data_IF_185308219885
#
_entry.id   IF_185308219885
#
_cell.length_a   1.000
_cell.length_b   1.000
_cell.length_c   1.000
_cell.angle_alpha   90.00
_cell.angle_beta   90.00
_cell.angle_gamma   90.00
#
_symmetry.space_group_name_H-M   'P 1'
#
loop_
_entity.id
_entity.type
_entity.pdbx_description
1 polymer ?
#
# COMPACT_ATOMS: atom_id res chain seq x y z
N UNK A 1 10.16 9.19 4.41
CA UNK A 1 11.18 8.55 4.28
C UNK A 1 11.25 8.54 3.00
N UNK A 2 12.39 8.79 1.93
CA UNK A 2 12.11 8.23 0.18
C UNK A 2 13.14 7.62 0.44
N UNK A 3 13.68 6.70 -1.15
CA UNK A 3 14.61 6.19 -1.30
C UNK A 3 15.49 6.74 -2.51
N UNK A 4 16.41 7.64 -2.56
CA UNK A 4 17.76 7.75 -2.55
C UNK A 4 18.45 6.99 -4.01
N UNK A 5 18.06 6.48 -5.20
CA UNK A 5 17.94 6.00 -6.33
C UNK A 5 19.49 6.02 -6.31
N UNK A 6 20.27 7.15 -7.03
CA UNK A 6 21.77 7.24 -7.21
C UNK A 6 22.68 7.07 -6.18
N UNK A 7 22.62 7.29 -4.90
CA UNK A 7 23.34 6.69 -3.88
C UNK A 7 23.12 5.79 -3.50
N UNK A 8 22.05 4.85 -3.38
CA UNK A 8 21.14 4.04 -2.81
C UNK A 8 21.19 3.81 -1.81
N UNK A 9 20.95 5.39 -1.17
CA UNK A 9 20.70 5.66 0.52
C UNK A 9 18.70 5.28 0.83
N UNK A 10 18.36 5.24 1.87
CA UNK A 10 17.11 5.52 2.32
C UNK A 10 17.22 6.87 3.13
N UNK A 11 16.52 7.67 2.64
CA UNK A 11 16.35 9.14 3.61
C UNK A 11 15.46 9.44 4.31
N UNK A 12 16.05 9.72 5.82
CA UNK A 12 14.64 9.80 6.61
C UNK A 12 14.96 11.01 6.88
N UNK A 13 13.91 12.05 7.77
CA UNK A 13 13.77 13.48 7.93
C UNK A 13 12.92 13.90 9.11
N UNK A 14 13.01 13.66 10.05
CA UNK A 14 12.61 14.48 11.30
C UNK A 14 11.52 13.34 11.99
N UNK A 15 10.74 13.74 12.58
CA UNK A 15 9.44 12.77 13.29
C UNK A 15 9.00 13.16 14.61
N UNK A 16 8.47 12.34 15.63
CA UNK A 16 8.40 12.72 16.88
C UNK A 16 8.62 11.48 17.85
N UNK A 17 8.79 11.92 18.78
CA UNK A 17 8.63 10.99 19.99
C UNK A 17 7.55 10.47 20.70
N UNK A 18 7.95 9.35 21.83
CA UNK A 18 6.65 8.98 22.51
C UNK A 18 6.25 10.58 23.45
N UNK A 19 7.58 11.31 23.77
CA UNK A 19 7.76 12.23 24.94
C UNK A 19 7.09 13.26 23.71
N UNK A 20 6.40 13.40 23.06
CA UNK A 20 6.42 14.35 22.41
C UNK A 20 7.78 15.70 21.50
N UNK A 21 8.64 14.81 21.69
CA UNK A 21 9.27 15.58 21.47
C UNK A 21 9.79 15.52 19.88
N UNK A 22 9.89 16.93 19.07
CA UNK A 22 10.50 17.10 17.83
C UNK A 22 11.61 16.35 17.32
N UNK A 23 11.84 16.17 15.96
CA UNK A 23 13.04 15.74 15.66
C UNK A 23 13.51 16.75 14.27
N UNK A 24 14.30 17.04 13.97
CA UNK A 24 14.91 17.63 12.67
C UNK A 24 15.94 16.98 12.17
N UNK A 25 16.52 16.25 12.37
CA UNK A 25 17.43 15.34 11.85
C UNK A 25 17.26 14.49 11.06
N UNK A 26 18.48 14.17 10.02
CA UNK A 26 18.38 13.75 8.76
C UNK A 26 19.62 12.00 9.16
N UNK A 27 18.62 11.06 8.91
CA UNK A 27 19.34 9.79 8.61
C UNK A 27 18.94 9.69 7.19
N UNK A 28 20.36 8.60 6.94
CA UNK A 28 20.51 7.68 5.87
C UNK A 28 20.71 6.06 5.82
N UNK A 29 20.20 5.25 5.74
CA UNK A 29 19.76 3.58 5.64
C UNK A 29 20.51 3.37 4.30
N UNK A 30 22.05 2.48 4.44
CA UNK A 30 22.90 1.81 3.18
C UNK A 30 22.49 0.69 3.00
N UNK A 31 21.52 0.03 3.59
CA UNK A 31 21.40 -1.44 3.75
C UNK A 31 21.64 -2.06 5.24
N UNK A 32 22.32 -1.49 5.87
CA UNK A 32 23.38 -1.94 6.87
C UNK A 32 22.94 -1.40 8.14
N UNK A 33 23.52 -0.47 7.65
CA UNK A 33 23.20 1.04 9.45
C UNK A 33 22.53 2.41 8.93
N UNK A 34 22.27 2.99 9.86
CA UNK A 34 21.76 3.80 9.76
C UNK A 34 22.61 5.15 10.17
N UNK A 35 22.98 6.15 9.43
CA UNK A 35 23.82 7.49 9.76
C UNK A 35 23.69 8.52 9.79
N UNK A 36 23.85 9.76 10.77
CA UNK A 36 23.17 10.34 11.25
C UNK A 36 23.95 11.50 10.82
N UNK A 37 23.15 12.17 9.68
CA UNK A 37 23.88 13.68 8.94
C UNK A 37 23.94 14.58 9.29
N UNK A 38 23.89 15.68 8.84
CA UNK A 38 24.34 16.68 9.48
C UNK A 38 23.14 17.77 9.71
N UNK A 39 23.05 18.41 11.06
CA UNK A 39 21.64 18.57 11.57
C UNK A 39 21.26 20.44 11.29
N UNK A 40 21.64 20.40 10.28
CA UNK A 40 21.80 22.19 9.59
C UNK A 40 20.60 21.86 8.44
N UNK A 41 19.32 22.36 8.80
CA UNK A 41 18.14 22.29 8.10
C UNK A 41 17.04 22.81 8.04
N UNK A 42 15.97 21.78 7.80
CA UNK A 42 14.32 21.84 7.95
C UNK A 42 13.96 22.11 9.54
N UNK A 43 13.37 23.23 10.05
CA UNK A 43 12.87 22.97 11.89
C UNK A 43 12.27 21.59 11.81
N UNK A 44 12.69 21.40 13.45
CA UNK A 44 11.72 19.99 13.68
C UNK A 44 10.61 20.16 13.61
N UNK A 45 9.85 18.47 12.97
CA UNK A 45 8.67 18.23 12.08
C UNK A 45 8.58 16.78 11.87
N UNK A 46 7.08 16.84 12.04
CA UNK A 46 6.26 15.43 12.19
C UNK A 46 5.40 15.41 10.50
N UNK A 47 4.54 14.16 9.90
CA UNK A 47 4.09 14.64 9.22
C UNK A 47 3.63 15.28 8.41
N UNK A 48 5.37 15.65 7.80
CA UNK A 48 5.66 16.17 6.31
C UNK A 48 5.45 15.32 5.68
N UNK A 49 5.85 15.03 4.24
CA UNK A 49 6.08 14.17 2.98
C UNK A 49 7.10 14.74 2.82
N UNK A 50 7.89 13.49 2.18
CA UNK A 50 9.26 13.44 1.24
C UNK A 50 9.18 12.60 0.42
N UNK A 51 9.58 12.94 -1.31
CA UNK A 51 10.05 12.32 -2.23
C UNK A 51 11.02 12.10 -2.84
N UNK A 52 11.70 11.67 -3.67
CA UNK A 52 13.03 11.61 -4.08
C UNK A 52 12.51 11.95 -5.57
N UNK A 53 13.10 12.73 -5.86
CA UNK A 53 12.91 13.19 -7.71
C UNK A 53 14.47 12.17 -8.63
N UNK A 54 14.43 11.42 -9.03
CA UNK A 54 15.11 10.66 -9.86
C UNK A 54 16.21 11.41 -11.37
N UNK A 55 15.38 12.70 -11.29
CA UNK A 55 15.99 13.51 -12.68
C UNK A 55 16.93 14.73 -11.92
N UNK A 56 16.64 15.00 -10.91
CA UNK A 56 17.02 16.24 -10.39
C UNK A 56 18.13 15.48 -8.89
N UNK A 57 18.15 14.46 -8.69
CA UNK A 57 19.21 13.49 -7.68
C UNK A 57 19.11 14.09 -6.49
N UNK A 58 17.69 14.74 -5.85
CA UNK A 58 17.66 15.50 -4.43
C UNK A 58 15.96 14.77 -4.30
N UNK A 59 16.15 14.85 -2.67
CA UNK A 59 14.70 14.59 -2.16
C UNK A 59 13.92 15.62 -1.62
N UNK A 60 12.69 15.60 -2.38
CA UNK A 60 11.97 16.88 -1.46
C UNK A 60 11.32 16.89 -0.42
N UNK A 61 11.51 18.02 0.15
CA UNK A 61 10.56 17.79 1.92
C UNK A 61 9.31 19.20 1.74
N UNK A 62 7.92 18.67 1.97
CA UNK A 62 7.11 19.91 2.09
C UNK A 62 6.38 19.73 3.53
N UNK A 63 5.97 21.26 3.59
CA UNK A 63 5.26 21.03 4.91
C UNK A 63 5.65 20.06 6.18
N UNK A 64 4.87 19.36 6.92
CA UNK A 64 4.58 19.08 7.73
C UNK A 64 3.57 19.68 9.14
N UNK A 65 4.21 19.95 10.49
CA UNK A 65 3.55 20.01 11.67
C UNK A 65 4.43 20.00 12.78
N UNK A 66 4.50 21.49 12.92
CA UNK A 66 5.55 21.65 14.42
C UNK A 66 4.10 22.09 15.66
N UNK A 67 4.43 23.08 15.70
CA UNK A 67 3.58 24.22 16.87
C UNK A 67 2.17 24.24 15.75
N UNK A 68 2.66 24.76 14.45
CA UNK A 68 1.25 24.36 13.42
C UNK A 68 1.94 24.36 12.21
N UNK A 69 0.77 24.00 11.23
CA UNK A 69 1.12 23.48 9.86
C UNK A 69 2.37 24.36 8.90
N UNK A 70 3.30 23.61 8.29
CA UNK A 70 3.96 23.90 7.50
C UNK A 70 3.91 24.21 6.44
N UNK A 71 4.72 24.86 5.28
CA UNK A 71 4.40 25.50 4.17
C UNK A 71 5.79 25.18 3.36
N UNK A 72 6.92 25.36 3.81
CA UNK A 72 7.62 25.52 3.04
C UNK A 72 8.19 23.97 2.48
N UNK A 73 9.35 24.87 1.56
CA UNK A 73 9.90 23.67 0.51
C UNK A 73 11.53 23.41 0.35
N UNK A 74 11.88 22.45 1.15
CA UNK A 74 13.16 22.10 1.29
C UNK A 74 13.65 20.94 0.41
N UNK A 75 14.86 20.88 -0.40
CA UNK A 75 15.37 19.69 -0.70
C UNK A 75 16.85 19.44 -0.51
N UNK A 76 16.95 18.21 -0.55
CA UNK A 76 18.32 17.47 0.37
C UNK A 76 18.96 17.02 -1.41
N UNK A 77 20.34 17.29 -1.24
CA UNK A 77 21.13 16.56 -2.02
C UNK A 77 22.18 15.48 -1.76
N UNK A 78 22.10 15.00 -0.22
CA UNK A 78 22.75 13.96 0.18
C UNK A 78 23.77 14.83 0.63
N UNK A 79 24.11 16.00 0.82
CA UNK A 79 25.06 16.72 2.15
C UNK A 79 24.68 18.18 2.31
N UNK A 80 23.77 18.90 1.96
CA UNK A 80 22.96 19.51 2.71
C UNK A 80 21.42 19.99 1.99
N UNK A 81 20.32 20.52 3.39
CA UNK A 81 19.55 21.05 2.94
C UNK A 81 19.54 22.59 2.62
N UNK A 82 18.65 23.06 1.48
CA UNK A 82 18.65 24.22 0.92
C UNK A 82 17.19 24.31 0.91
N UNK A 83 16.41 25.55 1.22
CA UNK A 83 14.97 26.04 1.52
C UNK A 83 15.03 26.79 0.21
N UNK A 84 14.07 26.40 -1.05
CA UNK A 84 13.50 26.51 -2.04
C UNK A 84 12.30 27.60 -1.95
N UNK A 85 11.53 27.28 -1.51
CA UNK A 85 10.46 28.16 -1.73
C UNK A 85 9.49 28.03 -0.75
N UNK A 86 9.04 29.15 0.12
CA UNK A 86 7.45 29.28 0.77
C UNK A 86 6.26 29.87 0.18
N UNK A 87 6.50 29.75 -1.37
CA UNK A 87 4.89 29.84 -2.69
C UNK A 87 4.64 28.27 -2.67
N UNK A 88 3.33 28.14 -2.65
CA UNK A 88 3.09 26.98 -3.45
C UNK A 88 1.76 26.46 -2.29
N UNK A 89 1.73 25.05 -2.50
CA UNK A 89 0.26 24.81 -1.20
C UNK A 89 0.26 25.08 -0.30
N UNK A 90 -0.88 25.47 0.30
CA UNK A 90 -1.25 26.14 1.43
C UNK A 90 -0.38 25.33 3.12
N UNK A 91 -0.38 25.79 4.38
CA UNK A 91 0.74 25.19 4.89
C UNK A 91 -0.62 23.93 5.58
N UNK A 92 0.17 22.64 5.69
CA UNK A 92 -0.39 21.25 5.57
C UNK A 92 0.78 20.16 6.31
N UNK A 93 -0.27 19.57 6.84
CA UNK A 93 0.58 18.32 7.55
C UNK A 93 -0.26 16.66 6.86
N UNK A 94 0.07 15.68 7.14
CA UNK A 94 -0.51 14.30 6.79
C UNK A 94 -0.87 14.17 5.47
N UNK A 95 -0.44 15.03 4.34
CA UNK A 95 -0.62 14.94 2.77
C UNK A 95 0.69 13.73 2.57
N UNK A 96 0.58 13.48 1.38
CA UNK A 96 1.31 12.73 0.60
C UNK A 96 2.02 13.33 -0.63
N UNK A 97 3.43 12.62 -1.07
CA UNK A 97 3.70 12.70 -2.03
C UNK A 97 4.17 11.83 -3.05
N UNK A 98 4.68 11.77 -4.07
CA UNK A 98 5.04 10.29 -4.79
C UNK A 98 5.79 11.39 -6.24
N UNK A 99 7.01 10.88 -6.53
CA UNK A 99 7.67 11.56 -7.64
C UNK A 99 7.45 10.33 -8.77
N UNK A 100 6.29 10.97 -9.84
CA UNK A 100 6.09 11.20 -11.15
C UNK A 100 7.46 11.30 -12.12
N UNK A 101 8.24 10.21 -12.27
CA UNK A 101 9.15 10.00 -13.23
C UNK A 101 9.07 10.15 -14.78
N UNK A 102 7.22 9.81 -15.36
CA UNK A 102 6.81 9.82 -16.48
C UNK A 102 6.72 11.77 -16.46
N UNK A 103 6.53 12.40 -15.87
CA UNK A 103 5.92 13.89 -16.12
C UNK A 103 7.58 14.07 -15.35
N UNK A 104 8.40 14.00 -15.12
CA UNK A 104 9.52 14.72 -13.88
C UNK A 104 9.04 15.28 -13.12
N UNK A 105 7.54 15.02 -12.36
CA UNK A 105 6.85 16.25 -11.63
C UNK A 105 7.25 15.20 -9.87
N UNK A 106 7.23 16.17 -8.89
CA UNK A 106 6.32 16.21 -7.65
C UNK A 106 5.07 16.05 -7.80
N UNK A 107 4.33 14.89 -7.45
CA UNK A 107 2.85 15.29 -7.01
C UNK A 107 2.37 15.06 -5.55
N UNK A 108 2.19 16.13 -4.87
CA UNK A 108 1.08 15.98 -3.72
C UNK A 108 -0.62 16.18 -3.75
N UNK A 109 -0.99 15.47 -2.90
CA UNK A 109 -2.19 15.92 -3.03
C UNK A 109 -2.75 15.53 -1.26
N UNK A 110 -3.64 16.89 -1.30
CA UNK A 110 -4.52 16.68 0.56
C UNK A 110 -3.82 17.08 1.34
N UNK A 111 -3.75 16.38 2.41
CA UNK A 111 -3.63 16.60 3.80
C UNK A 111 -4.27 17.53 4.70
N UNK A 112 -4.33 17.43 5.60
CA UNK A 112 -4.90 18.70 6.50
C UNK A 112 -4.11 20.14 6.62
N UNK A 113 -5.15 20.89 6.64
CA UNK A 113 -4.52 22.54 6.61
C UNK A 113 -5.17 23.13 8.29
N UNK A 114 -4.81 24.50 8.21
CA UNK A 114 -5.19 25.23 9.33
C UNK A 114 -6.99 24.82 9.80
N UNK A 115 -7.15 24.87 10.79
CA UNK A 115 -8.51 24.81 11.25
C UNK A 115 -8.88 23.14 10.81
N UNK A 116 -7.81 22.43 11.04
CA UNK A 116 -8.22 20.88 10.98
C UNK A 116 -9.17 20.58 9.71
N UNK A 117 -9.32 21.04 8.75
CA UNK A 117 -9.55 20.60 7.32
C UNK A 117 -8.61 19.81 6.71
N UNK A 118 -9.71 18.41 6.18
CA UNK A 118 -8.99 18.20 5.07
C UNK A 118 -9.24 18.99 3.72
N UNK A 119 -8.15 18.24 3.09
CA UNK A 119 -7.75 19.04 1.78
C UNK A 119 -8.22 18.57 0.60
N UNK A 120 -8.24 18.94 -0.73
CA UNK A 120 -8.44 17.89 -2.15
C UNK A 120 -7.90 18.08 -3.26
N UNK A 121 -6.75 19.17 -2.95
CA UNK A 121 -5.82 20.28 -4.01
C UNK A 121 -4.86 19.00 -4.35
N UNK A 122 -4.70 19.34 -5.42
CA UNK A 122 -3.44 18.37 -6.27
C UNK A 122 -2.68 19.26 -6.32
N UNK A 123 -0.97 19.56 -6.44
CA UNK A 123 -0.44 20.14 -6.82
C UNK A 123 1.14 19.28 -7.67
N UNK A 124 1.65 20.15 -8.03
CA UNK A 124 2.81 19.20 -8.95
C UNK A 124 4.07 20.44 -8.87
N UNK A 125 5.21 20.03 -8.70
CA UNK A 125 6.45 20.30 -8.09
C UNK A 125 7.07 20.38 -9.49
N UNK A 126 7.98 21.01 -10.00
CA UNK A 126 8.97 20.62 -11.59
C UNK A 126 10.18 20.91 -11.18
N UNK A 127 10.75 21.26 -10.10
CA UNK A 127 12.15 21.63 -9.65
C UNK A 127 12.10 22.74 -9.35
N UNK A 128 11.41 23.58 -10.10
CA UNK A 128 11.25 25.36 -9.23
C UNK A 128 10.27 25.76 -8.90
N UNK A 129 9.31 25.93 -9.45
CA UNK A 129 7.73 25.86 -8.65
C UNK A 129 6.93 25.17 -9.12
N UNK A 130 5.93 25.42 -7.61
CA UNK A 130 4.54 24.76 -7.33
C UNK A 130 3.28 24.76 -8.11
N UNK A 131 2.76 24.45 -9.56
CA UNK A 131 1.77 24.40 -9.59
C UNK A 131 0.30 23.45 -8.90
N UNK A 132 -1.02 24.61 -8.87
CA UNK A 132 -2.12 23.24 -8.69
C UNK A 132 -2.50 23.25 -9.80
N UNK A 133 -2.84 22.22 -9.88
CA UNK A 133 -3.65 21.42 -10.84
C UNK A 133 -4.88 20.85 -11.04
N UNK A 134 -6.06 20.76 -11.40
CA UNK A 134 -7.68 21.10 -11.49
C UNK A 134 -8.25 19.83 -10.02
N UNK A 135 -9.25 20.68 -9.60
CA UNK A 135 -9.39 19.94 -8.49
C UNK A 135 -10.46 18.87 -8.24
N UNK A 136 -10.67 17.97 -9.37
CA UNK A 136 -11.41 16.96 -9.39
C UNK A 136 -10.94 15.97 -9.75
N UNK A 137 -11.50 14.78 -8.21
CA UNK A 137 -10.59 14.15 -7.86
C UNK A 137 -11.29 13.31 -6.57
N UNK A 138 -10.03 12.67 -6.05
CA UNK A 138 -10.68 12.29 -4.32
C UNK A 138 -10.80 13.23 -3.90
N UNK A 139 -12.03 12.82 -2.44
CA UNK A 139 -12.85 13.67 -1.97
C UNK A 139 -11.69 14.13 -0.76
N UNK A 140 -11.86 15.09 0.08
CA UNK A 140 -10.57 15.81 0.44
C UNK A 140 -10.15 14.87 2.19
N UNK A 141 -9.47 14.74 2.03
CA UNK A 141 -8.63 13.65 3.23
C UNK A 141 -7.21 14.06 3.76
N UNK A 142 -6.76 13.50 4.76
CA UNK A 142 -5.55 13.38 5.33
C UNK A 142 -5.04 11.95 5.82
N UNK A 143 -3.71 11.46 5.63
CA UNK A 143 -3.33 10.35 6.45
C UNK A 143 -3.28 9.11 5.31
N UNK A 144 -3.70 9.16 3.82
CA UNK A 144 -3.70 8.67 2.81
C UNK A 144 -2.24 8.61 2.99
N UNK A 145 -2.42 7.16 1.74
CA UNK A 145 -0.88 6.76 0.94
C UNK A 145 -0.64 6.93 -0.44
N UNK A 146 0.22 7.74 -0.89
CA UNK A 146 0.69 7.67 -2.15
C UNK A 146 1.82 7.29 -2.47
N UNK A 147 1.98 6.42 -3.79
CA UNK A 147 2.92 5.80 -4.47
C UNK A 147 3.12 6.13 -6.17
N UNK A 148 4.36 6.30 -6.72
CA UNK A 148 4.40 6.17 -8.04
C UNK A 148 4.89 4.73 -8.49
N UNK A 149 3.95 4.12 -9.47
CA UNK A 149 3.95 2.82 -10.27
C UNK A 149 4.58 3.19 -12.10
N UNK A 150 6.07 2.90 -12.07
CA UNK A 150 6.68 3.55 -13.12
C UNK A 150 6.52 2.77 -14.50
N UNK A 151 5.80 1.60 -14.48
CA UNK A 151 5.01 -0.16 -15.75
C UNK A 151 3.96 1.09 -15.93
N UNK A 152 3.08 1.46 -15.25
CA UNK A 152 1.79 2.43 -15.51
C UNK A 152 2.12 3.75 -15.75
N UNK A 153 2.84 4.14 -15.63
CA UNK A 153 3.11 5.58 -15.37
C UNK A 153 2.25 6.69 -14.83
N UNK A 154 1.50 5.71 -13.57
CA UNK A 154 0.58 6.25 -12.93
C UNK A 154 0.95 6.64 -11.11
N UNK A 155 0.62 7.57 -10.84
CA UNK A 155 0.73 7.80 -8.92
C UNK A 155 -0.28 7.13 -9.12
N UNK A 156 -0.43 6.58 -7.87
CA UNK A 156 -1.67 5.47 -6.72
C UNK A 156 -1.72 6.07 -5.79
N UNK A 157 -2.86 6.45 -5.32
CA UNK A 157 -3.14 7.12 -3.72
C UNK A 157 -4.62 5.72 -3.07
N UNK A 158 -4.06 5.90 -1.85
CA UNK A 158 -4.89 4.37 -1.47
C UNK A 158 -5.51 5.25 0.39
N UNK A 159 -6.82 5.09 0.42
CA UNK A 159 -7.74 5.53 1.71
C UNK A 159 -7.31 6.79 2.21
N UNK A 160 -6.68 7.01 3.91
CA UNK A 160 -7.23 8.17 4.33
C UNK A 160 -8.10 9.00 5.28
N UNK A 161 -8.06 9.71 6.05
CA UNK A 161 -9.71 10.03 6.69
C UNK A 161 -10.64 11.48 6.21
N UNK A 162 -11.65 10.84 5.64
CA UNK A 162 -12.40 11.91 5.27
C UNK A 162 -13.58 12.87 5.97
N UNK A 163 -14.55 13.09 5.19
CA UNK A 163 -15.52 13.82 6.19
C UNK A 163 -15.55 13.32 7.11
N UNK A 164 -16.21 13.67 8.39
CA UNK A 164 -16.34 13.33 9.70
C UNK A 164 -16.17 12.13 10.45
N UNK A 165 -14.51 12.36 10.14
CA UNK A 165 -13.19 11.26 10.33
C UNK A 165 -13.94 10.35 10.06
N UNK A 166 -14.69 9.77 8.88
CA UNK A 166 -14.36 8.53 8.14
C UNK A 166 -13.27 7.86 7.40
N UNK A 167 -12.91 6.89 7.61
CA UNK A 167 -11.89 5.50 7.46
C UNK A 167 -12.49 5.86 5.93
N UNK A 168 -11.23 5.87 4.91
CA UNK A 168 -11.49 5.45 3.30
C UNK A 168 -10.64 4.27 2.78
N UNK A 169 -11.91 3.71 1.82
CA UNK A 169 -10.64 2.21 1.06
C UNK A 169 -10.62 2.25 0.14
N UNK A 170 -10.98 3.68 -0.68
CA UNK A 170 -10.99 3.35 -2.29
C UNK A 170 -9.61 3.78 -2.70
N UNK A 171 -9.20 3.42 -4.19
CA UNK A 171 -7.86 3.95 -4.64
C UNK A 171 -7.40 4.38 -5.85
N UNK A 172 -7.33 5.67 -5.97
CA UNK A 172 -7.45 6.08 -6.85
C UNK A 172 -5.95 6.17 -7.97
N UNK A 173 -6.15 6.47 -8.86
CA UNK A 173 -4.94 6.67 -10.13
C UNK A 173 -5.11 8.36 -10.92
N UNK A 174 -3.40 9.02 -10.65
CA UNK A 174 -3.40 10.07 -11.79
C UNK A 174 -2.62 10.00 -12.43
N UNK A 175 -2.76 10.33 -13.49
CA UNK A 175 -2.11 10.37 -15.27
C UNK A 175 -1.18 11.46 -15.36
N UNK A 176 -1.15 12.11 -14.43
CA UNK A 176 0.12 13.75 -14.77
C UNK A 176 -1.58 14.89 -15.16
N UNK A 177 -3.09 14.64 -15.35
CA UNK A 177 -4.13 15.24 -15.93
C UNK A 177 -5.20 14.92 -14.75
N UNK A 178 -5.17 13.77 -14.81
CA UNK A 178 -6.61 13.72 -13.59
C UNK A 178 -7.02 12.35 -13.08
N UNK A 179 -7.87 12.60 -11.90
CA UNK A 179 -7.87 11.40 -11.12
C UNK A 179 -8.62 10.57 -11.60
N UNK A 180 -8.34 9.28 -11.49
CA UNK A 180 -9.89 7.95 -11.69
C UNK A 180 -9.66 7.41 -10.64
N UNK A 181 -11.01 7.21 -10.23
CA UNK A 181 -11.06 5.82 -9.05
C UNK A 181 -10.82 4.10 -9.61
N UNK A 182 -9.69 3.87 -9.69
CA UNK A 182 -9.61 2.51 -9.54
C UNK A 182 -10.23 1.09 -9.28
N UNK A 183 -10.08 1.40 -8.09
CA UNK A 183 -10.75 0.08 -7.08
C UNK A 183 -11.68 0.61 -6.02
N UNK A 184 -12.58 -0.34 -6.10
CA UNK A 184 -13.70 0.19 -4.52
C UNK A 184 -13.47 -1.23 -3.75
N UNK A 185 -12.65 -1.93 -4.34
CA UNK A 185 -12.51 -3.22 -3.00
C UNK A 185 -10.90 -3.35 -3.10
N UNK A 186 -10.56 -3.81 -1.93
CA UNK A 186 -9.04 -4.29 -1.67
C UNK A 186 -8.69 -4.40 0.04
N UNK A 187 -7.89 -3.70 0.31
CA UNK A 187 -7.64 -3.27 1.81
C UNK A 187 -9.30 -2.85 2.69
N UNK A 188 -9.31 -3.39 3.76
CA UNK A 188 -10.34 -2.58 4.55
C UNK A 188 -9.79 -0.68 4.60
N UNK A 189 -10.72 0.13 4.55
CA UNK A 189 -10.70 1.21 4.95
C UNK A 189 -9.68 1.67 6.26
N UNK A 190 -8.87 2.31 5.73
CA UNK A 190 -7.82 2.92 7.04
C UNK A 190 -6.93 4.17 6.39
N UNK A 191 -6.24 4.40 7.29
CA UNK A 191 -5.61 5.72 7.59
C UNK A 191 -4.16 5.35 8.00
N UNK A 192 -2.87 6.28 7.85
CA UNK A 192 -1.88 5.90 8.01
C UNK A 192 -1.32 4.92 7.76
N UNK A 193 -1.46 4.43 7.00
CA UNK A 193 -0.31 2.56 6.17
C UNK A 193 0.72 3.38 5.26
N UNK A 194 1.69 2.67 5.25
CA UNK A 194 2.77 3.08 4.59
C UNK A 194 1.95 2.04 3.11
N UNK A 195 2.92 3.16 2.20
CA UNK A 195 2.93 2.59 0.70
C UNK A 195 4.06 3.06 0.03
N UNK A 196 4.61 2.19 -0.74
CA UNK A 196 5.80 2.21 -1.76
C UNK A 196 5.27 1.24 -2.65
N UNK A 197 6.51 1.63 -3.81
CA UNK A 197 6.65 1.05 -5.08
C UNK A 197 6.95 -0.89 -5.08
N UNK A 198 6.58 -1.53 -5.26
CA UNK A 198 6.69 -2.88 -5.18
C UNK A 198 7.65 -3.81 -5.86
N UNK A 199 8.04 -3.02 -6.84
CA UNK A 199 9.25 -3.53 -7.91
C UNK A 199 8.16 -4.49 -8.59
N UNK A 200 8.14 -4.77 -9.95
CA UNK A 200 7.87 -5.87 -10.94
C UNK A 200 6.25 -4.79 -11.00
N UNK A 201 5.86 -4.07 -11.33
CA UNK A 201 4.51 -3.43 -12.07
C UNK A 201 3.33 -2.98 -10.72
N UNK A 202 3.94 -3.07 -9.80
CA UNK A 202 2.96 -2.98 -8.43
C UNK A 202 3.06 -1.98 -7.35
N UNK A 203 2.50 -1.73 -6.31
CA UNK A 203 2.28 -1.00 -5.26
C UNK A 203 2.24 -1.53 -4.04
N UNK A 204 3.20 -1.59 -2.77
CA UNK A 204 2.70 -2.54 -2.00
C UNK A 204 2.35 -1.27 -0.69
N UNK A 205 1.11 -2.13 0.38
CA UNK A 205 0.79 -1.00 1.39
C UNK A 205 1.22 -2.20 1.94
N UNK A 206 1.45 -1.62 3.72
CA UNK A 206 1.04 -1.85 4.77
C UNK A 206 0.74 -1.86 6.53
N UNK A 207 -0.21 -2.19 6.74
CA UNK A 207 -0.13 -1.38 8.03
C UNK A 207 -1.31 -0.44 7.94
N UNK A 208 -1.52 0.23 8.57
CA UNK A 208 -2.54 1.64 9.40
C UNK A 208 -3.44 1.08 10.18
N UNK A 209 -4.39 2.64 10.26
CA UNK A 209 -5.07 1.95 11.46
C UNK A 209 -6.68 2.38 10.82
N UNK A 210 -7.41 1.69 11.72
CA UNK A 210 -9.01 1.67 10.93
C UNK A 210 -9.93 2.68 11.34
N UNK A 211 -9.31 3.55 12.64
CA UNK A 211 -9.98 4.88 13.09
C UNK A 211 -9.01 5.56 13.87
N UNK A 212 -10.09 7.01 13.72
CA UNK A 212 -8.51 7.82 15.22
C UNK A 212 -9.67 8.22 15.97
N UNK A 213 -11.40 7.58 15.95
CA UNK A 213 -12.60 8.32 16.89
C UNK A 213 -11.91 7.35 18.16
N UNK A 214 -11.81 8.32 19.47
CA UNK A 214 -11.37 7.17 20.57
C UNK A 214 -12.91 6.68 21.23
N UNK A 215 -14.13 7.08 20.95
CA UNK A 215 -15.15 6.22 21.08
C UNK A 215 -15.53 5.29 19.71
N UNK A 216 -14.89 4.83 18.80
CA UNK A 216 -14.88 3.46 18.10
C UNK A 216 -13.74 2.74 18.58
N UNK A 217 -14.20 1.38 18.41
CA UNK A 217 -13.00 -0.08 18.15
C UNK A 217 -11.78 0.66 17.23
N UNK A 218 -11.19 0.26 17.32
CA UNK A 218 -9.56 0.90 16.39
C UNK A 218 -9.06 -0.90 16.20
N UNK A 219 -8.50 -1.06 15.02
CA UNK A 219 -8.19 -2.03 14.74
C UNK A 219 -6.34 -1.29 13.81
N UNK A 220 -5.34 -1.77 14.44
CA UNK A 220 -4.00 -0.99 13.99
C UNK A 220 -3.78 -2.82 13.00
N UNK A 221 -3.64 -2.58 11.64
CA UNK A 221 -3.49 -3.43 10.87
C UNK A 221 -2.29 -3.68 10.91
N UNK A 222 -1.64 -5.69 10.27
CA UNK A 222 -0.63 -5.99 9.87
C UNK A 222 -0.72 -6.74 8.69
N UNK A 223 -1.39 -6.59 7.86
CA UNK A 223 -1.43 -7.21 6.61
C UNK A 223 -0.70 -6.21 5.60
N UNK A 224 -0.15 -6.80 4.68
CA UNK A 224 0.86 -6.66 3.45
C UNK A 224 -0.89 -6.45 2.13
N UNK A 225 -1.04 -5.89 1.39
CA UNK A 225 -1.57 -5.81 -0.06
C UNK A 225 -0.54 -5.17 -1.07
N UNK A 226 -1.01 -5.68 -2.11
CA UNK A 226 0.12 -5.34 -3.39
C UNK A 226 -1.50 -5.40 -4.38
N UNK A 227 -1.43 -4.05 -5.50
CA UNK A 227 -1.96 -3.51 -6.08
C UNK A 227 -1.48 -3.91 -7.68
N UNK A 228 -1.74 -4.29 -7.98
CA UNK A 228 -1.23 -4.71 -10.35
C UNK A 228 -1.89 -3.87 -10.56
N UNK A 229 -2.20 -2.01 -10.55
CA UNK A 229 -2.94 -0.99 -11.28
C UNK A 229 -4.15 -1.67 -11.12
N UNK A 230 -5.19 -2.86 -10.86
CA UNK A 230 -6.08 -2.87 -11.54
C UNK A 230 -6.83 -3.88 -10.01
N UNK A 231 -6.53 -4.76 -9.51
CA UNK A 231 -6.66 -5.39 -8.07
C UNK A 231 -5.52 -5.61 -7.06
N UNK A 232 -6.22 -5.58 -6.01
CA UNK A 232 -5.85 -5.50 -4.85
C UNK A 232 -5.69 -7.07 -4.54
N UNK A 233 -4.40 -7.51 -3.94
CA UNK A 233 -4.08 -8.98 -3.30
C UNK A 233 -3.72 -8.97 -2.15
N UNK A 234 -4.21 -9.41 -1.04
CA UNK A 234 -3.70 -10.09 -0.06
C UNK A 234 -2.22 -10.74 0.25
N UNK A 235 -1.14 -10.00 0.42
CA UNK A 235 0.47 -10.64 0.67
C UNK A 235 -0.15 -11.23 1.84
N UNK A 236 0.79 -12.30 2.39
CA UNK A 236 0.26 -12.71 3.82
C UNK A 236 1.97 -11.87 4.58
N UNK A 237 1.52 -11.80 6.11
CA UNK A 237 2.21 -11.11 7.20
C UNK A 237 3.41 -11.42 7.27
N UNK A 238 3.87 -10.31 5.99
CA UNK A 238 5.64 -9.84 6.05
C UNK A 238 5.99 -8.47 6.84
N UNK A 239 5.62 -8.91 8.07
CA UNK A 239 5.73 -7.13 8.62
C UNK A 239 6.33 -7.62 10.05
N UNK A 240 6.03 -6.39 10.71
CA UNK A 240 6.81 -6.48 11.87
C UNK A 240 5.61 -6.60 12.84
N UNK A 241 4.57 -6.66 12.19
CA UNK A 241 3.38 -6.59 13.29
C UNK A 241 2.29 -5.52 13.09
N UNK A 242 1.19 -5.06 13.84
CA UNK A 242 0.50 -4.19 13.85
C UNK A 242 1.15 -3.16 14.18
N UNK A 243 1.25 -2.17 12.67
CA UNK A 243 1.78 -0.81 12.75
C UNK A 243 1.08 0.07 11.74
N UNK A 244 0.97 1.34 12.16
CA UNK A 244 0.35 2.72 11.52
C UNK A 244 1.67 3.84 11.96
N UNK A 245 1.52 4.65 11.09
CA UNK A 245 2.50 6.15 10.99
C UNK A 245 4.07 5.43 10.55
N UNK A 246 4.28 4.06 9.79
CA UNK A 246 5.63 3.36 9.59
C UNK A 246 6.06 4.46 8.59
N UNK A 247 7.37 4.56 8.13
CA UNK A 247 7.45 4.62 6.33
C UNK A 247 7.94 3.78 5.84
N UNK A 248 7.65 3.53 4.53
CA UNK A 248 7.85 2.44 3.97
C UNK A 248 8.61 2.87 2.37
N UNK A 249 9.67 2.14 2.20
CA UNK A 249 10.15 2.84 0.71
C UNK A 249 10.49 1.67 -0.13
N UNK A 250 10.61 1.43 -1.69
CA UNK A 250 11.64 0.30 -2.06
C UNK A 250 12.76 0.84 -2.46
N UNK A 251 13.74 -0.01 -1.91
CA UNK A 251 15.39 0.21 -2.53
C UNK A 251 15.28 -1.08 -3.33
N UNK A 252 15.69 0.19 -4.77
CA UNK A 252 15.97 -0.74 -6.21
C UNK A 252 17.27 -0.78 -6.09
N UNK A 253 18.13 -0.25 -5.43
CA UNK A 253 19.63 -1.45 -5.44
C UNK A 253 19.90 -2.53 -4.92
N UNK A 254 18.72 -2.82 -4.30
CA UNK A 254 19.14 -3.84 -3.34
C UNK A 254 17.62 -5.06 -3.45
N UNK A 255 16.32 -4.33 -4.46
CA UNK A 255 15.19 -5.25 -4.58
C UNK A 255 14.63 -5.71 -3.33
N UNK A 256 14.22 -4.28 -2.68
CA UNK A 256 13.47 -4.85 -1.49
C UNK A 256 12.65 -3.82 -0.91
N UNK A 257 12.09 -4.16 0.05
CA UNK A 257 11.00 -3.02 0.79
C UNK A 257 11.63 -2.95 1.89
N UNK A 258 11.73 -1.47 2.53
CA UNK A 258 12.74 -0.66 3.77
C UNK A 258 11.83 -0.41 4.36
N UNK A 259 11.11 -0.84 5.51
CA UNK A 259 9.89 0.30 6.68
C UNK A 259 10.61 0.23 7.64
N UNK A 260 10.16 1.52 8.29
CA UNK A 260 11.26 1.84 9.26
C UNK A 260 9.78 2.82 10.57
N UNK A 261 9.96 2.25 11.81
CA UNK A 261 9.43 3.06 12.87
C UNK A 261 8.04 2.94 12.70
N UNK A 262 6.75 3.64 12.83
CA UNK A 262 5.74 3.75 13.08
C UNK A 262 5.12 3.53 14.58
N UNK A 263 4.04 3.00 15.04
CA UNK A 263 3.63 2.62 16.58
C UNK A 263 2.76 1.68 16.04
N UNK A 264 2.62 0.77 17.28
CA UNK A 264 1.70 -0.27 17.62
C UNK A 264 0.71 -0.06 18.37
N UNK A 265 -0.49 -0.73 18.95
CA UNK A 265 -1.34 -0.94 20.31
C UNK A 265 -1.09 -1.96 20.31
N UNK A 266 -0.70 -2.39 21.49
CA UNK A 266 -1.07 -3.68 22.25
C UNK A 266 -2.19 -4.15 22.22
N UNK A 267 -2.53 -5.50 22.25
CA UNK A 267 -3.92 -5.84 22.22
C UNK A 267 -4.45 -5.73 23.48
N UNK A 268 -5.82 -4.94 23.46
CA UNK A 268 -6.15 -4.72 24.76
C UNK A 268 -5.83 -3.49 25.20
N UNK A 269 -4.92 -2.44 24.94
CA UNK A 269 -4.98 -0.73 25.29
C UNK A 269 -5.62 0.01 24.27
N UNK A 270 -6.58 1.17 24.62
CA UNK A 270 -6.86 2.13 24.08
C UNK A 270 -6.08 3.23 23.95
N UNK A 271 -4.78 3.50 24.05
CA UNK A 271 -3.97 4.81 24.01
C UNK A 271 -2.19 4.31 24.36
N UNK A 272 -2.13 3.18 24.52
CA UNK A 272 -0.47 3.46 24.65
C UNK A 272 -0.33 2.89 23.44
N UNK A 273 0.75 3.94 22.44
CA UNK A 273 1.12 4.01 21.39
C UNK A 273 2.27 3.37 21.72
N UNK A 274 2.74 2.53 21.65
CA UNK A 274 4.44 2.20 21.59
C UNK A 274 4.85 2.47 20.19
N UNK A 275 6.07 3.49 20.52
CA UNK A 275 6.80 3.87 19.11
C UNK A 275 7.32 2.43 19.28
N UNK A 276 7.95 1.26 17.79
CA UNK A 276 8.68 0.89 17.29
C UNK A 276 9.94 1.45 16.30
N UNK A 277 11.34 1.90 17.08
CA UNK A 277 11.95 1.76 16.71
C UNK A 277 12.51 0.85 15.87
N UNK A 278 12.49 0.30 14.61
CA UNK A 278 13.20 -0.65 14.01
C UNK A 278 13.23 -0.57 12.65
N UNK A 279 14.06 -1.31 11.96
CA UNK A 279 14.07 -1.28 10.35
C UNK A 279 14.23 -2.44 10.20
N UNK A 280 12.82 -2.81 9.38
CA UNK A 280 12.45 -4.28 8.68
C UNK A 280 13.04 -4.24 6.95
N UNK A 281 13.05 -5.17 6.77
CA UNK A 281 13.51 -5.81 5.08
C UNK A 281 12.55 -6.69 4.28
N UNK A 282 11.79 -6.18 3.79
CA UNK A 282 11.73 -7.94 2.90
C UNK A 282 11.59 -7.46 1.31
N UNK A 283 12.19 -8.94 1.25
CA UNK A 283 12.23 -9.33 -0.02
C UNK A 283 11.23 -8.98 -1.43
N UNK A 284 11.73 -8.15 -2.46
CA UNK A 284 9.66 -8.06 -2.95
C UNK A 284 9.44 -8.67 -4.07
N UNK A 285 10.22 -10.18 -4.31
CA UNK A 285 10.48 -10.99 -4.98
C UNK A 285 9.47 -12.24 -4.24
N UNK A 286 8.35 -12.17 -3.67
CA UNK A 286 7.33 -12.90 -3.60
C UNK A 286 7.93 -14.18 -4.39
N UNK A 287 7.86 -15.41 -3.89
CA UNK A 287 8.37 -17.09 -4.46
C UNK A 287 6.88 -17.18 -4.67
N UNK A 288 6.65 -17.00 -6.05
CA UNK A 288 5.91 -17.36 -6.37
C UNK A 288 6.05 -18.46 -7.54
N UNK A 289 5.28 -19.42 -6.42
CA UNK A 289 4.78 -20.86 -6.45
C UNK A 289 3.34 -20.66 -7.54
N UNK A 290 3.55 -21.34 -8.85
CA UNK A 290 2.65 -21.53 -9.78
C UNK A 290 1.45 -22.83 -9.17
N UNK A 291 0.48 -23.03 -9.96
CA UNK A 291 -0.61 -23.69 -9.07
C UNK A 291 -0.38 -24.67 -10.52
N UNK A 292 0.41 -26.07 -10.68
CA UNK A 292 0.55 -27.54 -10.81
C UNK A 292 -0.66 -28.12 -11.03
N UNK A 293 -1.66 -27.82 -10.46
CA UNK A 293 -3.23 -28.51 -11.41
C UNK A 293 -4.30 -28.34 -10.33
N UNK A 294 -5.18 -28.64 -10.50
CA UNK A 294 -6.62 -28.39 -10.14
C UNK A 294 -7.94 -29.53 -10.36
N UNK A 295 -8.15 -30.53 -9.13
CA UNK A 295 -8.87 -31.48 -9.56
C UNK A 295 -9.94 -31.43 -8.27
N UNK A 296 -11.42 -32.84 -8.87
CA UNK A 296 -12.05 -33.10 -7.87
C UNK A 296 -12.38 -34.37 -8.35
N UNK A 297 -12.49 -35.12 -7.04
CA UNK A 297 -12.70 -36.24 -7.30
C UNK A 297 -13.97 -36.89 -7.30
N UNK A 298 -14.17 -38.02 -8.38
CA UNK A 298 -15.82 -38.31 -8.72
C UNK A 298 -16.74 -37.18 -9.21
N UNK A 299 -17.77 -37.87 -9.17
CA UNK A 299 -19.12 -37.23 -10.12
C UNK A 299 -19.67 -35.94 -8.83
N UNK A 300 -19.93 -34.67 -9.74
CA UNK A 300 -20.13 -33.27 -8.94
C UNK A 300 -22.11 -33.60 -9.26
N UNK A 301 -22.39 -33.09 -8.42
CA UNK A 301 -24.18 -32.75 -8.17
C UNK A 301 -24.29 -31.56 -7.74
N UNK A 302 -25.39 -30.72 -8.53
CA UNK A 302 -25.56 -29.29 -7.57
C UNK A 302 -26.07 -29.69 -6.39
N UNK A 303 -26.06 -28.85 -5.04
CA UNK A 303 -26.74 -28.92 -4.07
C UNK A 303 -26.17 -29.79 -3.31
N UNK A 304 -24.43 -31.11 -3.52
CA UNK A 304 -23.62 -31.52 -2.85
C UNK A 304 -22.50 -31.14 -2.60
N UNK A 305 -22.09 -30.73 -1.28
CA UNK A 305 -20.74 -30.27 -1.36
C UNK A 305 -19.54 -30.92 -1.85
N UNK A 306 -18.53 -30.80 -2.56
CA UNK A 306 -17.13 -31.71 -3.28
C UNK A 306 -16.06 -30.96 -2.78
N UNK A 307 -15.19 -31.42 -2.97
CA UNK A 307 -13.54 -31.08 -2.72
C UNK A 307 -12.85 -30.59 -3.69
N UNK A 308 -12.51 -29.29 -4.08
CA UNK A 308 -11.54 -29.21 -4.74
C UNK A 308 -9.77 -29.25 -4.42
N UNK A 309 -9.81 -30.09 -5.32
CA UNK A 309 -7.49 -30.04 -4.73
C UNK A 309 -7.50 -29.18 -5.71
N UNK A 310 -5.94 -28.26 -5.20
CA UNK A 310 -5.30 -27.02 -5.66
C UNK A 310 -3.66 -27.61 -5.06
N UNK A 311 -3.02 -28.06 -6.21
CA UNK A 311 -1.77 -28.43 -6.10
C UNK A 311 -0.51 -27.21 -6.89
N UNK A 312 0.40 -27.34 -6.10
CA UNK A 312 1.41 -26.48 -6.40
C UNK A 312 2.75 -27.16 -6.98
N UNK A 313 3.12 -26.14 -7.68
CA UNK A 313 4.90 -26.53 -8.75
C UNK A 313 5.59 -27.05 -6.96
N UNK A 314 5.90 -26.27 -6.26
CA UNK A 314 6.42 -26.48 -5.03
C UNK A 314 5.64 -26.44 -3.47
N UNK A 315 6.66 -26.48 -2.40
CA UNK A 315 5.65 -26.06 -1.37
C UNK A 315 5.63 -24.66 -1.49
N UNK A 316 4.80 -24.52 -0.21
CA UNK A 316 4.12 -22.62 -0.38
C UNK A 316 4.76 -22.19 0.41
N UNK A 317 5.50 -21.27 0.64
CA UNK A 317 6.60 -20.39 1.69
C UNK A 317 5.96 -20.25 2.65
N UNK A 318 7.21 -19.46 3.58
CA UNK A 318 6.79 -19.59 5.09
C UNK A 318 5.63 -18.83 5.19
N UNK A 319 4.94 -17.83 4.23
CA UNK A 319 3.92 -16.61 4.17
C UNK A 319 2.81 -17.67 3.99
N UNK A 320 2.78 -18.52 3.64
CA UNK A 320 1.85 -18.88 2.36
C UNK A 320 1.60 -19.13 1.33
N UNK A 321 0.43 -19.28 0.28
CA UNK A 321 -0.10 -18.70 -0.60
C UNK A 321 -1.25 -18.59 -0.66
N UNK A 322 -1.61 -17.09 -1.69
CA UNK A 322 -3.47 -16.98 -1.16
C UNK A 322 -3.64 -17.35 -3.39
N UNK A 323 -4.44 -18.12 -3.07
CA UNK A 323 -5.27 -18.18 -4.36
C UNK A 323 -6.60 -17.28 -4.67
N UNK A 324 -6.57 -17.33 -5.31
CA UNK A 324 -8.16 -16.83 -5.99
C UNK A 324 -8.81 -17.79 -7.04
N UNK A 325 -9.88 -18.15 -6.55
CA UNK A 325 -10.41 -18.99 -7.34
C UNK A 325 -12.08 -18.34 -8.05
N UNK A 326 -12.09 -18.40 -9.43
CA UNK A 326 -12.76 -17.79 -10.35
C UNK A 326 -13.82 -19.16 -10.90
N UNK A 327 -15.54 -19.14 -10.92
CA UNK A 327 -15.88 -20.12 -11.34
C UNK A 327 -16.80 -19.48 -12.51
N UNK A 328 -17.11 -19.60 -13.76
CA UNK A 328 -17.64 -19.38 -14.64
C UNK A 328 -18.67 -20.30 -14.71
N UNK A 329 -19.99 -20.44 -14.70
CA UNK A 329 -21.57 -21.49 -15.64
C UNK A 329 -21.28 -20.58 -16.14
N UNK A 330 -21.75 -21.04 -17.27
CA UNK A 330 -22.22 -20.15 -18.82
C UNK A 330 -23.89 -19.85 -18.52
N UNK A 331 -24.01 -19.76 -17.74
CA UNK A 331 -25.64 -18.90 -17.00
C UNK A 331 -25.34 -17.68 -16.48
N UNK A 332 -26.21 -16.90 -15.89
CA UNK A 332 -26.09 -15.29 -15.51
C UNK A 332 -25.17 -15.20 -14.37
N UNK A 333 -25.21 -16.52 -12.98
CA UNK A 333 -25.02 -16.61 -11.81
C UNK A 333 -23.45 -17.18 -11.83
N UNK A 334 -22.46 -16.70 -12.08
CA UNK A 334 -20.92 -17.45 -11.72
C UNK A 334 -20.92 -17.68 -10.18
N UNK A 335 -20.23 -18.66 -10.21
CA UNK A 335 -19.32 -19.26 -8.61
C UNK A 335 -18.27 -17.99 -8.01
N UNK A 336 -18.39 -17.46 -7.48
CA UNK A 336 -16.84 -16.39 -6.47
C UNK A 336 -16.93 -16.93 -5.29
N UNK A 337 -15.63 -18.00 -5.02
CA UNK A 337 -15.21 -18.35 -3.85
C UNK A 337 -14.29 -17.04 -3.35
N UNK A 338 -14.33 -16.93 -1.73
CA UNK A 338 -13.44 -16.50 -1.06
C UNK A 338 -12.09 -16.64 -1.53
N UNK A 339 -11.01 -15.60 -1.21
CA UNK A 339 -9.40 -16.29 -1.71
C UNK A 339 -8.94 -17.15 -0.78
N UNK A 340 -8.23 -18.10 -1.28
CA UNK A 340 -8.22 -19.35 -0.65
C UNK A 340 -6.76 -18.89 0.12
N UNK A 341 -6.49 -19.62 1.00
CA UNK A 341 -4.61 -19.50 1.92
C UNK A 341 -4.17 -20.75 1.93
N UNK A 342 -3.30 -21.50 1.08
CA UNK A 342 -2.33 -22.72 1.40
C UNK A 342 -1.54 -22.35 2.38
N UNK A 343 -1.97 -22.81 3.44
CA UNK A 343 -0.32 -22.44 4.37
C UNK A 343 0.78 -23.10 4.10
N UNK A 344 1.82 -22.75 5.08
CA UNK A 344 2.91 -22.61 4.99
C UNK A 344 3.61 -23.90 4.95
N UNK A 345 4.71 -24.75 3.41
CA UNK A 345 5.06 -25.74 3.42
C UNK A 345 4.10 -26.82 3.31
N UNK A 346 3.09 -26.32 2.67
CA UNK A 346 2.22 -27.42 1.56
C UNK A 346 2.05 -27.32 0.22
N UNK A 347 1.98 -28.34 -0.22
CA UNK A 347 2.35 -28.05 -1.89
C UNK A 347 0.75 -28.79 -2.19
N UNK A 348 -0.35 -29.07 -1.29
CA UNK A 348 -1.84 -28.82 -2.04
C UNK A 348 -2.73 -28.77 -0.87
N UNK A 349 -4.01 -28.61 -1.13
CA UNK A 349 -4.61 -28.51 -0.11
C UNK A 349 -6.21 -28.67 -0.95
N UNK A 350 -6.99 -29.61 0.28
CA UNK A 350 -8.48 -29.63 -0.23
C UNK A 350 -9.19 -28.82 0.14
N UNK A 351 -10.21 -28.02 -0.73
CA UNK A 351 -11.49 -27.18 -0.10
C UNK A 351 -12.89 -27.43 -0.55
N UNK A 352 -13.97 -27.48 0.13
CA UNK A 352 -15.12 -27.73 0.41
C UNK A 352 -15.53 -26.79 -0.98
N UNK A 353 -16.29 -27.06 -2.21
CA UNK A 353 -16.74 -26.57 -2.76
C UNK A 353 -18.37 -27.06 -2.72
N UNK A 354 -19.33 -26.02 -3.03
CA UNK A 354 -21.00 -26.47 -3.34
C UNK A 354 -21.10 -25.79 -4.72
N UNK A 355 -22.04 -26.27 -5.64
CA UNK A 355 -22.22 -25.76 -6.65
C UNK A 355 -23.99 -25.45 -6.72
N UNK A 356 -24.63 -24.42 -7.15
CA UNK A 356 -25.86 -24.48 -7.02
C UNK A 356 -27.07 -25.43 -7.25
N UNK A 357 -27.73 -25.89 -6.98
CA UNK A 357 -28.47 -27.07 -7.49
C UNK A 357 -29.62 -26.25 -8.73
N UNK A 358 -29.55 -27.52 -9.43
CA UNK A 358 -30.04 -26.92 -10.76
C UNK A 358 -30.92 -27.78 -11.29
N UNK A 359 -31.79 -27.60 -12.39
CA UNK A 359 -32.63 -28.58 -13.15
C UNK A 359 -31.96 -29.05 -14.37
N UNK A 360 -30.88 -28.77 -15.00
CA UNK A 360 -29.90 -28.70 -15.69
C UNK A 360 -28.81 -29.42 -15.63
N UNK A 361 -27.99 -30.26 -15.93
CA UNK A 361 -26.43 -30.22 -16.23
C UNK A 361 -25.82 -29.43 -16.99
N UNK A 362 -24.49 -28.61 -16.03
CA UNK A 362 -24.15 -27.29 -16.50
C UNK A 362 -22.81 -27.94 -16.80
N UNK A 363 -21.77 -27.36 -17.57
CA UNK A 363 -20.46 -27.28 -17.21
C UNK A 363 -19.88 -25.76 -16.82
N UNK A 364 -19.10 -26.09 -15.76
CA UNK A 364 -18.55 -25.13 -14.69
C UNK A 364 -16.88 -25.07 -14.96
N UNK A 365 -16.56 -23.51 -15.45
CA UNK A 365 -15.47 -23.75 -15.67
C UNK A 365 -14.78 -22.80 -14.27
N UNK A 366 -13.91 -23.59 -13.45
CA UNK A 366 -13.06 -23.27 -12.55
C UNK A 366 -11.47 -22.63 -12.55
N UNK A 367 -11.49 -21.72 -12.46
CA UNK A 367 -10.15 -21.11 -12.50
C UNK A 367 -9.44 -20.31 -11.60
N UNK A 368 -8.29 -20.69 -11.23
CA UNK A 368 -7.20 -20.88 -10.26
C UNK A 368 -5.83 -19.85 -10.60
N UNK A 369 -5.39 -18.72 -9.53
CA UNK A 369 -4.63 -17.78 -10.18
C UNK A 369 -3.90 -17.10 -8.94
N UNK A 370 -2.35 -17.71 -8.72
CA UNK A 370 -1.70 -16.68 -8.01
C UNK A 370 -0.83 -16.12 -8.39
N UNK A 371 -1.20 -14.63 -8.14
CA UNK A 371 -0.96 -13.21 -8.80
C UNK A 371 0.96 -13.29 -9.38
N UNK A 372 0.75 -13.31 -10.38
CA UNK A 372 2.00 -13.15 -10.84
C UNK A 372 2.28 -14.74 -12.13
N UNK A 373 1.49 -15.52 -11.92
CA UNK A 373 1.61 -17.07 -12.69
C UNK A 373 0.78 -17.28 -13.43
N UNK A 374 0.46 -17.93 -14.91
CA UNK A 374 -0.18 -18.20 -15.68
C UNK A 374 -1.73 -18.90 -14.56
N UNK A 375 -2.74 -18.39 -14.89
CA UNK A 375 -4.28 -19.40 -14.27
C UNK A 375 -4.05 -20.55 -15.08
N UNK A 376 -4.29 -21.67 -13.83
CA UNK A 376 -4.91 -23.25 -13.99
C UNK A 376 -6.60 -23.44 -13.95
N UNK A 377 -6.98 -23.61 -15.23
CA UNK A 377 -8.66 -23.84 -15.22
C UNK A 377 -8.66 -25.29 -15.65
N UNK A 378 -9.68 -25.66 -14.76
CA UNK A 378 -10.72 -26.86 -14.44
C UNK A 378 -11.89 -26.96 -15.35
N UNK A 379 -11.98 -28.02 -16.31
CA UNK A 379 -13.74 -27.90 -16.61
C UNK A 379 -14.38 -28.99 -16.24
N UNK A 380 -15.99 -28.85 -14.95
CA UNK A 380 -16.38 -28.83 -13.94
C UNK A 380 -17.88 -29.60 -14.61
N UNK A 381 -18.38 -30.88 -14.70
CA UNK A 381 -19.70 -31.38 -15.66
C UNK A 381 -20.21 -31.79 -14.09
N UNK A 382 -21.17 -30.21 -13.62
CA UNK A 382 -22.41 -30.52 -12.75
C UNK A 382 -23.64 -30.92 -12.83
N UNK A 383 -23.74 -32.30 -12.26
CA UNK A 383 -25.08 -32.94 -13.11
C UNK A 383 -26.10 -32.36 -12.12
N UNK A 384 -27.54 -32.20 -12.79
CA UNK A 384 -28.49 -31.93 -12.13
C UNK A 384 -29.05 -33.22 -11.15
N UNK A 385 -29.43 -32.74 -9.91
CA UNK A 385 -29.88 -33.52 -9.07
C UNK A 385 -31.42 -33.52 -8.83
N UNK A 386 -31.79 -34.51 -9.09
CA UNK A 386 -33.37 -34.95 -8.84
C UNK A 386 -34.27 -34.43 -8.20
#
# INVERSE_FOLDING_TARGET
MTFDSDRSRAVLFGGKSPANALFGDTWEWDGAFWTQMEDIGPSPRFLGAIAYDTVREVSLLFGGRADQHLRDTWQWDGTDWTQLSESGPSARSSHAMAFDSAQSRIVLFGGQGDANNNLSDTWEFDGQEWTQQQDSGPAPRAGHSMAYDSASGSVFLFGGIGAGNASLGDTWAWDGQTWVQVADFGPPARLQAAMAYGGASSVILYGGLSSLDPAQPHTVFADTWEFDGKHWTLRQDIGPGPLHLASMVYDSARSRIVLFGGTSVAAGEQENSNPVAGTWESPVAAIVVAIAGLSIAGDVFGGIPTTLSIKLKGPAPASGIVVNITGRVFTPNGLTLPPIIIPAKLAEIEVPVAFAPGPETVTVMITAEVVGTPAVSLSVLVRAHA
#
